data_IF_290220272025
#
_entry.id   IF_290220272025
#
_cell.length_a   1.000
_cell.length_b   1.000
_cell.length_c   1.000
_cell.angle_alpha   90.00
_cell.angle_beta   90.00
_cell.angle_gamma   90.00
#
_symmetry.space_group_name_H-M   'P 1'
#
loop_
_entity.id
_entity.type
_entity.pdbx_description
1 polymer ?
#
# COMPACT_ATOMS: atom_id res chain seq x y z
N UNK A 1 21.45 7.66 35.01
CA UNK A 1 20.46 8.13 34.29
C UNK A 1 21.10 6.98 33.10
N UNK A 2 20.02 5.83 32.87
CA UNK A 2 20.31 4.92 32.27
C UNK A 2 20.49 5.63 30.63
N UNK A 3 21.59 5.34 29.98
CA UNK A 3 22.01 5.91 28.28
C UNK A 3 21.52 4.70 27.54
N UNK A 4 21.35 5.04 26.63
CA UNK A 4 21.61 3.81 25.59
C UNK A 4 23.10 3.40 24.81
N UNK A 5 23.73 2.61 24.84
CA UNK A 5 24.87 2.25 24.98
C UNK A 5 25.07 0.70 23.18
N UNK A 6 26.32 0.78 23.17
CA UNK A 6 26.74 -0.40 22.03
C UNK A 6 25.95 -1.33 22.87
N UNK A 7 26.05 -2.29 23.85
CA UNK A 7 26.04 -3.54 24.44
C UNK A 7 24.37 -3.67 23.94
N UNK A 8 23.38 -2.51 24.25
CA UNK A 8 22.44 -2.78 23.88
C UNK A 8 22.01 -3.59 22.81
N UNK A 9 22.76 -2.62 21.73
CA UNK A 9 22.07 -2.80 20.15
C UNK A 9 22.80 -4.26 20.06
N UNK A 10 24.18 -4.86 20.40
CA UNK A 10 24.66 -5.65 20.17
C UNK A 10 23.25 -7.30 21.04
N UNK A 11 22.75 -6.67 22.18
CA UNK A 11 22.18 -7.66 22.22
C UNK A 11 21.29 -7.89 21.88
N UNK A 12 20.87 -6.90 20.74
CA UNK A 12 19.47 -6.97 20.13
C UNK A 12 19.93 -8.02 18.81
N UNK A 13 20.80 -7.67 18.35
CA UNK A 13 21.62 -8.57 17.67
C UNK A 13 22.41 -10.16 17.99
N UNK A 14 22.11 -10.20 18.89
CA UNK A 14 22.39 -12.03 19.49
C UNK A 14 21.00 -12.44 19.74
N UNK A 15 20.32 -11.86 20.02
CA UNK A 15 18.69 -12.36 20.17
C UNK A 15 18.23 -12.59 18.95
N UNK A 16 18.09 -11.40 17.74
CA UNK A 16 17.97 -12.02 16.16
C UNK A 16 18.91 -13.17 16.01
N UNK A 17 20.41 -13.36 16.21
CA UNK A 17 20.85 -14.50 15.53
C UNK A 17 20.49 -15.55 16.59
N UNK A 18 20.64 -15.69 17.95
CA UNK A 18 20.18 -17.05 18.30
C UNK A 18 18.64 -17.65 17.72
N UNK A 19 17.75 -16.28 17.80
CA UNK A 19 16.50 -16.86 16.92
C UNK A 19 16.44 -17.69 15.68
N UNK A 20 17.65 -17.26 14.94
CA UNK A 20 17.94 -17.90 13.27
C UNK A 20 18.38 -19.57 13.62
N UNK A 21 19.15 -19.49 14.40
CA UNK A 21 19.96 -20.77 15.53
C UNK A 21 19.38 -21.98 16.22
N UNK A 22 18.09 -21.34 16.51
CA UNK A 22 17.70 -21.63 17.63
C UNK A 22 17.84 -22.28 18.53
N UNK A 23 19.23 -20.89 19.00
CA UNK A 23 19.49 -20.90 20.74
C UNK A 23 18.68 -19.53 21.22
N UNK A 24 19.14 -20.00 22.84
CA UNK A 24 19.15 -18.67 23.67
C UNK A 24 19.99 -17.49 23.57
N UNK A 25 19.53 -16.62 23.99
CA UNK A 25 20.23 -15.35 23.90
C UNK A 25 20.95 -15.54 24.47
N UNK A 26 22.18 -14.97 24.82
CA UNK A 26 23.20 -14.69 25.45
C UNK A 26 22.72 -14.00 26.63
N UNK A 27 23.72 -13.78 28.12
CA UNK A 27 23.08 -12.62 29.14
C UNK A 27 23.13 -11.01 28.75
N UNK A 28 22.59 -10.61 28.77
CA UNK A 28 22.54 -8.78 28.63
C UNK A 28 24.11 -8.63 29.00
N UNK A 29 24.53 -7.64 28.93
CA UNK A 29 25.78 -6.74 29.38
C UNK A 29 26.01 -5.42 29.80
N UNK A 30 24.83 -5.35 30.27
CA UNK A 30 23.95 -3.98 30.93
C UNK A 30 23.52 -4.35 31.90
N UNK A 31 22.98 -3.52 32.75
CA UNK A 31 22.20 -3.32 34.24
C UNK A 31 20.78 -3.44 33.57
N UNK A 32 20.13 -4.00 34.49
CA UNK A 32 18.18 -4.35 34.27
C UNK A 32 17.82 -2.67 34.77
N UNK A 33 16.93 -1.57 34.05
CA UNK A 33 16.35 -0.47 34.16
C UNK A 33 15.00 -1.00 33.55
N UNK A 34 14.25 0.67 33.57
CA UNK A 34 12.65 0.61 33.58
C UNK A 34 12.52 1.34 32.48
N UNK A 35 12.31 1.22 31.03
CA UNK A 35 12.35 2.62 29.85
C UNK A 35 11.39 2.36 28.85
N UNK A 36 10.61 3.01 28.60
CA UNK A 36 10.20 3.39 27.09
C UNK A 36 10.93 3.00 26.19
N UNK A 37 11.03 2.42 25.10
CA UNK A 37 12.23 1.77 23.98
C UNK A 37 11.76 1.63 22.74
N UNK A 38 12.53 1.34 22.02
CA UNK A 38 12.34 1.02 20.29
C UNK A 38 13.87 0.70 19.83
N UNK A 39 13.35 -0.68 19.07
CA UNK A 39 14.42 -0.93 18.26
C UNK A 39 14.27 -0.79 17.08
N UNK A 40 14.73 -0.62 16.08
CA UNK A 40 15.10 -0.11 14.37
C UNK A 40 16.10 -0.66 14.00
N UNK A 41 15.83 -1.75 12.83
CA UNK A 41 16.88 -2.41 12.07
C UNK A 41 16.48 -1.37 10.58
N UNK A 42 18.46 -0.88 10.32
CA UNK A 42 18.05 -0.35 8.87
C UNK A 42 19.20 -1.45 7.92
N UNK A 43 19.13 -1.76 6.83
CA UNK A 43 20.12 -2.21 5.77
C UNK A 43 20.58 -1.80 4.85
N UNK A 44 21.70 -2.05 4.68
CA UNK A 44 22.41 -1.78 3.77
C UNK A 44 22.17 -2.27 2.31
N UNK A 45 22.55 -1.72 1.08
CA UNK A 45 22.53 -2.41 -0.09
C UNK A 45 23.27 -1.76 -0.65
N UNK A 46 24.44 -2.26 -1.58
CA UNK A 46 25.44 -1.77 -2.61
C UNK A 46 26.05 -0.73 -2.12
N UNK A 47 26.06 -0.89 -0.92
CA UNK A 47 26.75 0.59 -0.50
C UNK A 47 26.32 1.67 -0.22
N UNK A 48 24.94 1.70 -0.79
CA UNK A 48 23.76 3.28 -0.47
C UNK A 48 23.39 3.45 0.93
N UNK A 49 22.85 4.34 1.38
CA UNK A 49 22.83 4.57 2.69
C UNK A 49 21.72 3.76 3.39
N UNK A 50 21.76 3.65 4.74
CA UNK A 50 20.89 2.21 5.27
C UNK A 50 19.43 2.63 4.74
N UNK A 51 18.19 1.57 4.77
CA UNK A 51 16.92 1.80 4.63
C UNK A 51 16.63 1.23 5.79
N UNK A 52 15.56 1.97 6.34
CA UNK A 52 14.65 1.22 7.46
C UNK A 52 14.11 -0.13 6.49
N UNK A 53 14.14 -0.91 7.78
CA UNK A 53 13.78 -2.14 7.81
C UNK A 53 12.92 -2.80 8.67
N UNK A 54 12.65 -2.22 9.46
CA UNK A 54 11.75 -2.73 10.77
C UNK A 54 11.81 -1.82 12.17
N UNK A 55 11.00 -0.82 12.54
CA UNK A 55 10.96 -0.35 13.95
C UNK A 55 9.99 -0.55 14.60
N UNK A 56 10.08 -1.49 15.89
CA UNK A 56 8.99 -1.61 17.17
C UNK A 56 9.40 -0.95 18.38
N UNK A 57 8.37 -0.28 19.18
CA UNK A 57 8.53 0.22 20.38
C UNK A 57 7.88 0.07 21.44
N UNK A 58 7.72 0.75 22.48
CA UNK A 58 6.43 1.16 23.31
C UNK A 58 6.62 2.38 24.13
N UNK A 59 5.64 3.23 24.31
CA UNK A 59 5.85 4.42 24.90
C UNK A 59 5.22 4.04 26.82
N UNK A 60 5.07 2.88 26.97
CA UNK A 60 5.42 2.50 28.46
C UNK A 60 6.86 1.81 28.88
N UNK A 61 6.64 2.18 29.99
CA UNK A 61 8.33 1.52 30.82
C UNK A 61 7.95 0.34 30.86
N UNK A 62 9.01 -0.52 30.01
CA UNK A 62 9.50 -1.93 30.33
C UNK A 62 11.18 -2.07 30.97
N UNK A 63 11.05 -3.10 31.49
CA UNK A 63 12.10 -3.85 31.93
C UNK A 63 13.52 -4.20 30.41
N UNK A 64 14.41 -2.84 30.35
CA UNK A 64 15.03 -2.86 29.33
C UNK A 64 15.48 -4.00 28.87
N UNK A 65 16.21 -5.08 29.33
CA UNK A 65 16.69 -6.45 28.87
C UNK A 65 15.50 -7.26 28.44
N UNK A 66 14.19 -7.85 28.93
CA UNK A 66 13.21 -8.22 28.40
C UNK A 66 12.51 -7.35 26.93
N UNK A 67 12.49 -5.89 26.98
CA UNK A 67 11.81 -5.12 26.00
C UNK A 67 12.87 -5.24 24.73
N UNK A 68 14.04 -4.91 24.93
CA UNK A 68 14.85 -5.02 23.77
C UNK A 68 15.01 -6.59 23.35
N UNK A 69 14.68 -7.76 23.93
CA UNK A 69 15.03 -8.92 23.35
C UNK A 69 13.43 -9.45 23.11
N UNK A 70 12.15 -8.78 23.31
CA UNK A 70 11.24 -8.98 22.73
C UNK A 70 10.66 -8.04 21.26
N UNK A 71 10.81 -7.13 22.01
CA UNK A 71 11.59 -5.58 20.52
C UNK A 71 12.40 -5.64 19.35
N UNK A 72 13.26 -6.46 19.80
CA UNK A 72 14.53 -6.72 18.68
C UNK A 72 13.89 -7.60 17.72
N UNK A 73 13.20 -9.09 18.59
CA UNK A 73 12.55 -9.96 16.83
C UNK A 73 10.84 -9.77 16.82
N UNK A 74 10.31 -8.57 17.15
CA UNK A 74 9.01 -8.19 16.73
C UNK A 74 9.73 -6.95 15.39
N UNK A 75 10.32 -6.18 15.97
CA UNK A 75 10.99 -5.16 14.56
C UNK A 75 11.59 -6.30 13.52
N UNK A 76 12.00 -7.24 13.64
CA UNK A 76 13.02 -7.55 12.50
C UNK A 76 11.68 -8.56 11.61
N UNK A 77 10.71 -9.48 12.58
CA UNK A 77 10.22 -10.32 12.27
C UNK A 77 8.72 -10.21 12.08
N UNK A 78 8.24 -9.27 12.38
CA UNK A 78 6.45 -9.11 12.82
C UNK A 78 5.90 -7.60 12.70
N UNK A 79 7.02 -6.67 11.64
CA UNK A 79 6.48 -5.59 11.52
C UNK A 79 6.12 -5.62 10.32
N UNK A 80 4.57 -5.20 9.86
CA UNK A 80 3.78 -5.86 8.96
C UNK A 80 4.61 -4.75 8.02
N UNK A 81 4.58 -3.96 8.18
CA UNK A 81 5.07 -2.83 7.00
C UNK A 81 6.61 -3.91 5.66
N UNK A 82 7.34 -4.41 6.51
CA UNK A 82 8.11 -5.00 5.70
C UNK A 82 8.11 -6.82 6.09
N UNK A 83 8.54 -7.17 5.23
CA UNK A 83 8.64 -8.78 5.30
C UNK A 83 10.23 -8.94 6.02
N UNK A 84 9.26 -10.57 6.92
CA UNK A 84 10.28 -11.18 7.77
C UNK A 84 11.63 -10.80 7.50
N UNK A 85 12.68 -10.35 8.45
CA UNK A 85 14.44 -10.70 8.12
C UNK A 85 14.55 -11.43 7.81
N UNK A 86 15.56 -12.35 6.60
CA UNK A 86 16.24 -13.66 6.14
C UNK A 86 17.40 -13.05 7.28
N UNK A 87 17.88 -14.87 7.29
CA UNK A 87 19.34 -14.51 8.23
C UNK A 87 20.72 -14.35 6.93
N UNK A 88 20.36 -14.54 5.95
CA UNK A 88 21.20 -13.82 4.87
C UNK A 88 21.21 -12.58 5.06
N UNK A 89 20.74 -11.72 5.22
CA UNK A 89 20.57 -10.09 5.80
C UNK A 89 21.78 -10.01 6.89
N UNK A 90 21.87 -10.66 8.00
CA UNK A 90 22.29 -9.96 9.14
C UNK A 90 23.46 -9.12 9.09
N UNK A 91 24.21 -9.40 7.85
CA UNK A 91 25.88 -8.95 7.90
C UNK A 91 25.13 -7.38 7.61
N UNK A 92 24.78 -6.92 6.68
CA UNK A 92 24.15 -6.12 6.33
C UNK A 92 22.83 -5.05 7.10
N UNK A 93 22.81 -5.08 7.91
CA UNK A 93 21.96 -4.51 9.12
C UNK A 93 22.70 -4.08 9.89
N UNK A 94 22.01 -2.99 10.39
CA UNK A 94 22.62 -1.77 11.48
C UNK A 94 21.29 -2.04 12.53
N UNK A 95 22.04 -1.85 13.67
CA UNK A 95 20.61 -1.41 14.50
C UNK A 95 20.89 -0.73 15.55
N UNK A 96 19.43 0.30 15.33
CA UNK A 96 19.90 1.03 16.26
C UNK A 96 18.56 1.26 17.51
N UNK A 97 19.26 1.61 18.76
CA UNK A 97 18.08 1.31 20.29
C UNK A 97 17.65 2.66 20.59
N UNK A 98 16.82 2.79 20.94
CA UNK A 98 16.28 4.36 21.79
C UNK A 98 15.79 4.10 22.84
N UNK A 99 16.05 4.67 23.74
CA UNK A 99 15.72 4.88 25.45
C UNK A 99 14.73 5.90 25.28
N UNK A 100 13.50 5.80 25.38
CA UNK A 100 13.27 7.66 25.75
C UNK A 100 13.13 7.55 27.52
N UNK A 101 13.66 9.17 27.54
CA UNK A 101 14.10 9.59 29.19
C UNK A 101 13.66 10.74 29.16
N UNK A 102 13.65 11.64 30.55
CA UNK A 102 13.26 13.06 30.76
C UNK A 102 11.62 13.19 30.38
N UNK A 103 10.99 12.80 30.36
CA UNK A 103 9.67 12.85 29.85
C UNK A 103 9.01 14.61 30.74
N UNK A 104 9.24 15.49 30.13
CA UNK A 104 8.10 17.17 29.90
C UNK A 104 7.34 17.39 29.08
N UNK A 105 6.57 17.98 29.82
CA UNK A 105 4.88 18.84 29.20
C UNK A 105 5.74 19.98 28.40
N UNK A 106 5.85 20.29 27.26
CA UNK A 106 6.12 21.90 26.32
C UNK A 106 5.20 22.68 26.81
N UNK A 107 5.72 23.70 27.29
CA UNK A 107 4.98 25.05 27.44
C UNK A 107 4.78 25.57 26.22
N UNK A 108 4.69 25.89 25.04
CA UNK A 108 4.48 25.98 23.59
C UNK A 108 4.67 25.19 23.24
N UNK A 109 4.03 24.78 21.58
CA UNK A 109 4.87 24.31 20.77
C UNK A 109 6.09 24.53 19.71
N UNK A 110 6.52 25.40 20.05
CA UNK A 110 7.95 25.19 19.90
C UNK A 110 8.64 24.99 21.10
N UNK A 111 8.28 24.51 22.00
CA UNK A 111 9.27 24.62 23.27
C UNK A 111 10.03 23.08 23.12
N UNK A 112 10.49 23.06 22.36
CA UNK A 112 11.63 21.90 21.87
C UNK A 112 13.03 22.46 20.69
N UNK A 113 13.77 21.22 20.51
CA UNK A 113 14.99 21.08 19.96
C UNK A 113 14.83 20.15 18.60
N UNK A 114 14.94 21.30 17.34
CA UNK A 114 14.97 19.30 16.23
C UNK A 114 16.32 18.74 16.36
N UNK A 115 16.16 17.45 16.20
CA UNK A 115 17.25 17.03 16.18
C UNK A 115 17.79 16.24 17.73
N UNK A 116 16.74 17.06 18.34
CA UNK A 116 17.47 16.60 20.02
C UNK A 116 16.39 15.86 21.03
N UNK A 117 15.56 16.70 21.10
CA UNK A 117 13.89 16.04 21.51
C UNK A 117 13.15 15.38 20.70
N UNK A 118 12.01 14.40 21.11
CA UNK A 118 11.32 13.67 20.60
C UNK A 118 9.92 14.44 21.17
N UNK A 119 8.94 13.86 20.36
CA UNK A 119 7.41 14.36 20.84
C UNK A 119 6.62 13.31 20.83
N UNK A 120 5.75 13.37 22.04
CA UNK A 120 3.99 13.07 21.98
C UNK A 120 3.39 14.11 21.78
N UNK A 121 2.13 13.71 21.39
CA UNK A 121 1.06 14.46 21.45
C UNK A 121 0.05 13.30 22.10
N UNK A 122 -0.63 13.75 22.73
CA UNK A 122 -2.31 13.05 23.34
C UNK A 122 -3.00 14.56 23.09
N UNK A 123 -4.32 14.39 22.51
CA UNK A 123 -5.58 15.31 22.32
C UNK A 123 -6.48 13.93 22.56
N UNK A 124 -7.74 14.84 22.97
CA UNK A 124 -8.91 13.72 22.54
C UNK A 124 -9.67 14.72 21.20
N UNK A 125 -9.90 14.54 20.63
CA UNK A 125 -10.39 14.72 19.41
C UNK A 125 -12.18 15.29 19.78
N UNK A 126 -12.45 16.35 18.87
CA UNK A 126 -13.46 16.66 19.87
C UNK A 126 -14.14 16.36 19.08
N UNK A 127 -14.20 16.03 17.78
CA UNK A 127 -15.30 15.45 16.59
C UNK A 127 -15.76 13.81 17.23
N UNK A 128 -15.07 12.78 17.36
CA UNK A 128 -15.26 11.84 17.63
C UNK A 128 -15.01 11.16 19.21
N UNK A 129 -14.53 12.49 20.11
CA UNK A 129 -14.34 12.33 21.78
C UNK A 129 -13.37 11.24 22.10
N UNK A 130 -12.46 10.80 21.03
CA UNK A 130 -11.68 9.74 21.11
C UNK A 130 -10.34 10.25 21.25
N UNK A 131 -9.76 9.85 21.97
CA UNK A 131 -8.00 9.89 22.74
C UNK A 131 -7.09 9.59 21.67
N UNK A 132 -6.40 10.28 21.01
CA UNK A 132 -5.70 9.98 20.05
C UNK A 132 -4.32 10.54 20.43
N UNK A 133 -3.46 9.94 19.71
CA UNK A 133 -1.63 9.86 20.30
C UNK A 133 -0.70 9.68 19.45
N UNK A 134 0.10 10.52 18.95
CA UNK A 134 1.21 9.92 18.19
C UNK A 134 2.30 10.66 18.51
N UNK A 135 3.61 9.92 17.98
CA UNK A 135 5.06 10.01 18.82
C UNK A 135 6.40 9.74 17.59
N UNK A 136 6.97 10.78 17.32
CA UNK A 136 8.14 11.28 16.94
C UNK A 136 9.27 11.20 17.46
N UNK A 137 10.49 10.48 17.33
CA UNK A 137 11.90 10.10 17.79
C UNK A 137 12.72 11.26 17.86
N UNK A 138 13.40 11.88 17.75
CA UNK A 138 14.49 13.00 18.04
C UNK A 138 14.86 12.95 16.71
N UNK A 139 14.82 11.76 15.79
CA UNK A 139 15.70 11.57 15.03
C UNK A 139 14.90 12.02 13.23
N UNK A 140 13.46 11.77 13.74
CA UNK A 140 12.78 11.98 12.46
C UNK A 140 12.90 13.54 12.04
N UNK A 141 12.47 14.75 12.78
CA UNK A 141 12.10 16.16 12.10
C UNK A 141 13.34 15.94 11.46
N UNK A 142 14.62 16.20 12.22
CA UNK A 142 16.42 16.57 11.62
C UNK A 142 16.12 15.22 10.30
N UNK A 143 15.76 14.57 10.22
CA UNK A 143 16.55 13.49 9.06
C UNK A 143 15.32 14.09 7.71
N UNK A 144 14.04 14.61 8.07
CA UNK A 144 13.08 14.97 6.90
C UNK A 144 13.69 16.68 6.60
N UNK A 145 14.15 17.16 7.45
CA UNK A 145 14.40 18.59 7.24
C UNK A 145 13.26 19.56 7.49
N UNK A 146 12.71 19.15 8.25
CA UNK A 146 11.11 19.99 8.87
C UNK A 146 11.97 21.09 9.91
N UNK A 147 10.77 22.17 9.69
CA UNK A 147 10.73 23.15 11.20
C UNK A 147 9.84 22.64 12.06
N UNK A 148 10.08 23.04 13.37
CA UNK A 148 9.14 22.58 14.39
C UNK A 148 7.81 22.70 14.34
N UNK A 149 7.00 23.77 13.87
CA UNK A 149 5.87 23.93 13.06
C UNK A 149 5.04 22.70 12.25
N UNK A 150 5.83 22.39 11.23
CA UNK A 150 6.10 21.24 9.93
C UNK A 150 5.49 19.80 11.01
N UNK A 151 6.97 19.60 11.78
CA UNK A 151 7.14 18.66 12.48
C UNK A 151 5.96 18.21 13.33
N UNK A 152 4.89 19.26 13.74
CA UNK A 152 3.51 19.03 14.89
C UNK A 152 2.58 18.97 13.84
N UNK A 153 2.66 19.79 12.95
CA UNK A 153 1.46 18.96 11.60
C UNK A 153 1.70 18.19 11.03
N UNK A 154 2.84 17.25 10.78
CA UNK A 154 2.79 16.32 10.98
C UNK A 154 2.41 14.89 11.92
N UNK A 155 2.73 15.54 12.66
CA UNK A 155 2.33 14.93 14.26
C UNK A 155 0.70 14.71 14.18
N UNK A 156 0.46 15.63 14.29
CA UNK A 156 -1.03 15.79 14.17
C UNK A 156 -1.75 15.05 13.42
N UNK A 157 -1.37 14.71 12.33
CA UNK A 157 -1.45 14.15 11.01
C UNK A 157 -1.64 12.37 11.08
N UNK A 158 -0.36 12.49 11.98
CA UNK A 158 -0.38 10.88 12.43
C UNK A 158 -1.00 10.59 13.57
N UNK A 159 -1.38 11.38 14.42
CA UNK A 159 -2.63 11.07 15.26
C UNK A 159 -3.89 10.78 14.87
N UNK A 160 -3.91 11.35 13.41
CA UNK A 160 -5.50 11.22 12.41
C UNK A 160 -5.94 12.67 12.76
N UNK A 161 -5.55 13.79 13.47
CA UNK A 161 -6.19 14.78 13.19
C UNK A 161 -5.80 15.52 12.29
N UNK A 162 -7.17 16.49 11.47
CA UNK A 162 -6.38 17.49 9.92
C UNK A 162 -6.75 19.04 10.60
N UNK A 163 -5.42 19.39 11.47
CA UNK A 163 -5.30 20.97 11.54
C UNK A 163 -4.06 21.66 10.90
N UNK A 164 -3.94 22.56 10.69
CA UNK A 164 -3.09 23.67 10.72
C UNK A 164 -2.83 24.29 11.65
N UNK A 165 -1.23 24.22 12.28
CA UNK A 165 -0.91 25.25 13.45
C UNK A 165 -0.99 26.39 13.21
N UNK A 166 -2.04 27.36 13.34
CA UNK A 166 -1.81 28.95 13.23
C UNK A 166 -2.42 29.85 14.55
N UNK A 167 -0.89 29.87 15.66
CA UNK A 167 -1.19 30.88 16.25
C UNK A 167 -2.00 30.57 17.42
N UNK A 168 -1.36 30.61 18.40
CA UNK A 168 -1.95 30.17 19.87
C UNK A 168 -3.74 29.46 20.60
N UNK A 169 -4.73 29.38 19.57
CA UNK A 169 -5.89 28.88 19.58
C UNK A 169 -6.61 28.39 18.46
N UNK A 170 -7.08 27.23 19.08
CA UNK A 170 -7.96 26.59 17.95
C UNK A 170 -9.05 27.28 17.85
N UNK A 171 -8.78 28.53 16.64
CA UNK A 171 -10.18 28.65 16.41
C UNK A 171 -11.05 27.98 15.42
N UNK A 172 -12.38 27.26 16.33
CA UNK A 172 -13.35 26.98 15.33
C UNK A 172 -13.73 28.08 15.02
N UNK A 173 -13.63 28.06 13.35
CA UNK A 173 -14.30 28.57 12.41
C UNK A 173 -14.65 27.61 10.97
N UNK A 174 -15.71 26.83 10.80
CA UNK A 174 -16.85 26.88 9.89
C UNK A 174 -16.16 25.79 9.57
N UNK A 175 -15.88 24.72 9.63
CA UNK A 175 -15.57 23.12 8.79
C UNK A 175 -16.71 22.26 9.17
N UNK A 176 -17.68 22.76 9.52
CA UNK A 176 -19.08 22.21 9.72
C UNK A 176 -19.95 22.08 8.52
N UNK A 177 -19.03 22.16 7.15
CA UNK A 177 -20.07 22.41 5.78
C UNK A 177 -18.91 22.38 4.65
N UNK A 178 -17.58 21.56 4.94
CA UNK A 178 -16.82 20.87 3.78
C UNK A 178 -17.37 19.02 3.58
N UNK A 179 -18.15 18.93 3.02
CA UNK A 179 -18.36 17.81 2.31
C UNK A 179 -17.31 17.64 1.53
N UNK A 180 -16.32 16.60 1.31
CA UNK A 180 -15.10 16.60 0.75
C UNK A 180 -15.17 16.75 -0.52
N UNK A 181 -15.44 17.56 -1.14
CA UNK A 181 -15.29 18.20 -2.63
C UNK A 181 -13.98 17.55 -3.67
N UNK A 182 -13.66 16.81 -3.89
CA UNK A 182 -12.63 16.71 -5.37
C UNK A 182 -12.29 15.71 -5.24
N UNK A 183 -11.34 15.23 -6.35
CA UNK A 183 -10.32 13.98 -6.92
C UNK A 183 -10.06 12.88 -5.80
N UNK A 184 -10.15 12.07 -5.41
CA UNK A 184 -10.26 11.41 -4.24
C UNK A 184 -8.58 9.87 -4.63
N UNK A 185 -8.87 9.27 -5.24
CA UNK A 185 -7.87 8.36 -6.37
C UNK A 185 -7.90 8.07 -7.03
N UNK A 186 -6.89 7.86 -7.92
CA UNK A 186 -6.17 7.73 -9.29
C UNK A 186 -5.43 6.80 -9.50
N UNK A 187 -5.47 5.53 -10.48
CA UNK A 187 -4.68 4.75 -11.06
C UNK A 187 -4.36 4.70 -12.92
N UNK A 188 -3.37 3.81 -12.66
CA UNK A 188 -3.24 3.21 -14.40
C UNK A 188 -2.89 1.94 -14.46
N UNK A 189 -3.47 1.19 -14.93
CA UNK A 189 -3.66 -0.57 -14.72
C UNK A 189 -3.25 -0.81 -16.73
N UNK A 190 -2.88 -2.19 -16.64
CA UNK A 190 -2.88 -3.00 -17.83
C UNK A 190 -3.69 -4.17 -17.03
N UNK A 191 -5.05 -4.56 -18.00
CA UNK A 191 -6.14 -5.79 -17.45
C UNK A 191 -5.92 -5.64 -16.23
N UNK A 192 -5.82 -6.11 -15.30
CA UNK A 192 -6.25 -6.62 -13.87
C UNK A 192 -5.29 -5.89 -13.14
N UNK A 193 -3.87 -5.45 -13.69
CA UNK A 193 -2.67 -5.63 -12.98
C UNK A 193 -3.02 -3.46 -12.69
N UNK A 194 -2.31 -3.42 -11.41
CA UNK A 194 -2.39 -1.35 -11.11
C UNK A 194 -0.59 -1.82 -11.04
N UNK A 195 -0.30 -0.33 -12.11
CA UNK A 195 1.05 -0.08 -12.33
C UNK A 195 1.87 1.14 -11.80
N UNK A 196 0.72 1.93 -11.58
CA UNK A 196 0.86 3.42 -10.52
C UNK A 196 -0.34 3.68 -10.12
N UNK A 197 -0.01 3.80 -8.51
CA UNK A 197 -1.35 4.77 -8.11
C UNK A 197 -1.36 6.03 -7.38
N UNK A 198 -2.34 6.61 -7.14
CA UNK A 198 -1.67 7.80 -6.17
C UNK A 198 -3.45 8.07 -5.35
N UNK A 199 -3.21 8.30 -4.08
CA UNK A 199 -4.44 8.40 -2.98
C UNK A 199 -4.09 9.63 -2.55
N UNK A 200 -4.73 10.64 -2.39
CA UNK A 200 -4.53 11.67 -1.12
C UNK A 200 -5.31 11.04 -0.08
N UNK A 201 -6.09 10.48 -0.21
CA UNK A 201 -7.09 10.27 0.97
C UNK A 201 -6.51 8.58 1.25
N UNK A 202 -7.17 7.99 2.50
CA UNK A 202 -7.12 6.96 2.90
C UNK A 202 -9.04 6.11 3.16
N UNK A 203 -8.78 4.84 2.79
CA UNK A 203 -10.15 4.48 2.65
C UNK A 203 -9.52 3.11 1.77
N UNK A 204 -11.15 1.94 1.63
CA UNK A 204 -11.42 1.15 0.90
C UNK A 204 -11.70 1.41 -0.86
N UNK A 205 -11.21 2.51 -1.34
CA UNK A 205 -11.31 2.72 -2.58
C UNK A 205 -10.48 2.34 -4.04
N UNK A 206 -9.31 2.05 -3.56
CA UNK A 206 -8.18 1.15 -4.35
C UNK A 206 -8.99 -0.26 -4.69
N UNK A 207 -9.56 -1.25 -3.40
CA UNK A 207 -10.29 -2.30 -3.39
C UNK A 207 -11.43 -2.16 -4.29
N UNK A 208 -12.23 -1.35 -3.87
CA UNK A 208 -13.13 -1.11 -4.82
C UNK A 208 -13.09 -0.76 -6.40
N UNK A 209 -12.20 0.15 -6.63
CA UNK A 209 -11.92 0.09 -8.01
C UNK A 209 -11.58 -1.06 -8.35
N UNK A 210 -10.85 -1.88 -8.05
CA UNK A 210 -10.11 -3.10 -8.57
C UNK A 210 -10.86 -4.17 -8.84
N UNK A 211 -12.01 -4.29 -8.08
CA UNK A 211 -13.41 -4.61 -7.81
C UNK A 211 -14.15 -4.78 -9.24
N UNK A 212 -14.58 -3.12 -9.43
CA UNK A 212 -15.06 -2.94 -10.14
C UNK A 212 -13.98 -2.90 -12.04
N UNK A 213 -12.81 -3.27 -11.76
CA UNK A 213 -12.09 -3.43 -12.81
C UNK A 213 -12.09 -5.29 -13.41
N UNK A 214 -12.68 -5.35 -12.88
CA UNK A 214 -13.18 -7.29 -12.98
C UNK A 214 -14.64 -6.97 -14.03
N UNK A 215 -15.07 -5.79 -14.13
CA UNK A 215 -16.51 -5.83 -14.70
C UNK A 215 -16.64 -4.70 -16.24
N UNK A 216 -15.06 -4.32 -16.36
CA UNK A 216 -14.61 -3.65 -17.17
C UNK A 216 -15.08 -4.93 -18.81
N UNK A 217 -16.15 -4.49 -19.68
CA UNK A 217 -16.08 -5.19 -20.87
C UNK A 217 -15.31 -4.30 -21.60
N UNK A 218 -14.96 -5.47 -23.19
CA UNK A 218 -14.33 -4.31 -23.93
C UNK A 218 -15.13 -3.63 -24.93
N UNK A 219 -16.08 -3.67 -24.70
CA UNK A 219 -17.41 -3.09 -25.24
C UNK A 219 -17.61 -1.27 -25.87
N UNK A 220 -16.64 -0.91 -24.60
CA UNK A 220 -17.13 0.28 -24.09
C UNK A 220 -15.69 0.79 -23.80
N UNK A 221 -15.07 2.01 -23.96
CA UNK A 221 -13.93 3.23 -23.83
C UNK A 221 -14.10 3.66 -22.27
N UNK A 222 -15.34 3.94 -22.03
CA UNK A 222 -15.75 4.61 -20.97
C UNK A 222 -17.00 4.39 -19.76
N UNK A 223 -16.44 4.20 -18.45
CA UNK A 223 -17.06 4.02 -17.77
C UNK A 223 -17.42 4.65 -16.46
N UNK A 224 -19.00 5.03 -15.63
CA UNK A 224 -18.76 5.27 -14.40
C UNK A 224 -19.67 4.63 -13.38
N UNK A 225 -18.97 4.04 -12.47
CA UNK A 225 -19.77 3.51 -11.31
C UNK A 225 -20.35 4.45 -10.44
N UNK A 226 -21.70 4.56 -9.69
CA UNK A 226 -21.82 5.05 -8.42
C UNK A 226 -21.52 4.49 -7.25
N UNK A 227 -21.59 5.29 -6.16
CA UNK A 227 -21.45 4.40 -4.73
C UNK A 227 -21.11 5.39 -3.24
N UNK A 228 -22.19 4.89 -2.53
CA UNK A 228 -22.45 6.22 -1.04
C UNK A 228 -21.56 7.64 -1.31
N UNK A 229 -22.47 8.32 -2.55
CA UNK A 229 -21.41 9.68 -2.84
C UNK A 229 -20.45 9.93 -3.69
N UNK A 230 -19.74 8.72 -4.18
CA UNK A 230 -18.64 8.89 -4.79
C UNK A 230 -18.83 8.21 -6.29
N UNK A 231 -17.94 8.61 -6.75
CA UNK A 231 -18.00 8.42 -8.78
C UNK A 231 -16.66 7.40 -9.12
N UNK A 232 -16.85 6.37 -9.21
CA UNK A 232 -15.64 6.00 -10.14
C UNK A 232 -15.54 5.82 -11.67
N UNK A 233 -14.64 6.66 -12.14
CA UNK A 233 -14.73 6.73 -13.10
C UNK A 233 -13.45 6.52 -14.27
N UNK A 234 -13.93 5.47 -14.97
CA UNK A 234 -12.72 4.76 -16.43
C UNK A 234 -13.05 5.34 -17.43
N UNK A 235 -11.81 5.27 -18.25
CA UNK A 235 -10.75 5.62 -19.64
C UNK A 235 -10.07 4.05 -19.95
N UNK A 236 -10.47 3.42 -20.99
CA UNK A 236 -9.69 2.80 -21.72
C UNK A 236 -9.38 2.79 -22.54
N UNK A 237 -7.95 2.77 -23.14
CA UNK A 237 -7.23 2.64 -24.10
C UNK A 237 -6.11 2.23 -24.39
N UNK A 238 -5.80 1.46 -25.72
CA UNK A 238 -4.53 0.61 -26.36
C UNK A 238 -4.43 -0.62 -25.01
N UNK A 239 -5.39 -0.99 -24.32
CA UNK A 239 -5.13 -2.06 -23.36
C UNK A 239 -4.71 -1.94 -22.03
N UNK A 240 -4.49 -0.37 -21.68
CA UNK A 240 -4.75 0.36 -20.64
C UNK A 240 -6.18 0.77 -20.18
N UNK A 241 -5.90 0.88 -18.32
CA UNK A 241 -7.18 1.51 -18.16
C UNK A 241 -6.67 2.33 -16.83
N UNK A 242 -7.61 3.85 -16.93
CA UNK A 242 -7.47 4.97 -16.20
C UNK A 242 -8.38 4.99 -15.27
N UNK A 243 -8.23 5.21 -13.99
CA UNK A 243 -9.05 5.43 -12.90
C UNK A 243 -8.58 6.78 -12.23
N UNK A 244 -10.29 7.56 -12.01
CA UNK A 244 -10.63 8.11 -10.92
C UNK A 244 -11.44 8.27 -10.28
N UNK A 245 -11.65 8.09 -8.82
CA UNK A 245 -12.52 8.32 -7.93
C UNK A 245 -12.69 9.93 -7.93
N UNK A 246 -13.79 10.63 -7.57
CA UNK A 246 -14.38 11.69 -6.70
C UNK A 246 -15.64 11.33 -6.30
N UNK A 247 -15.61 12.93 -5.62
CA UNK A 247 -17.20 13.41 -5.14
C UNK A 247 -17.85 13.56 -6.42
N UNK A 248 -19.36 12.35 -5.97
CA UNK A 248 -20.35 12.78 -6.87
C UNK A 248 -20.78 14.78 -7.45
N UNK A 249 -20.53 15.21 -6.48
CA UNK A 249 -20.69 16.83 -6.19
C UNK A 249 -20.13 17.14 -7.83
N UNK A 250 -18.68 16.80 -8.02
CA UNK A 250 -17.88 16.92 -9.00
C UNK A 250 -18.45 16.99 -10.42
N UNK A 251 -19.52 16.00 -10.73
CA UNK A 251 -19.88 15.99 -11.67
C UNK A 251 -19.08 15.08 -12.78
N UNK A 252 -19.62 14.78 -14.12
CA UNK A 252 -18.72 13.81 -14.56
C UNK A 252 -17.33 14.37 -15.57
N UNK A 253 -17.69 16.08 -15.99
CA UNK A 253 -16.64 16.18 -16.55
C UNK A 253 -15.43 16.74 -16.04
N UNK A 254 -15.05 17.00 -14.84
CA UNK A 254 -13.87 17.50 -14.20
C UNK A 254 -13.22 15.77 -14.19
N UNK A 255 -13.75 14.87 -13.62
CA UNK A 255 -13.23 13.37 -13.94
C UNK A 255 -12.61 13.10 -15.15
N UNK A 256 -13.37 13.11 -16.04
CA UNK A 256 -12.73 12.69 -17.28
C UNK A 256 -12.02 13.59 -18.18
N UNK A 257 -11.82 14.81 -18.24
CA UNK A 257 -10.72 15.94 -18.62
C UNK A 257 -9.36 15.31 -17.44
N UNK A 258 -9.73 14.95 -16.31
CA UNK A 258 -8.22 14.40 -15.80
C UNK A 258 -8.00 13.41 -16.19
N UNK A 259 -8.64 12.15 -16.59
CA UNK A 259 -8.43 10.88 -17.34
C UNK A 259 -7.52 11.03 -18.29
N UNK A 260 -7.99 12.11 -19.57
CA UNK A 260 -8.22 12.04 -20.71
C UNK A 260 -6.08 12.89 -20.80
N UNK A 261 -6.03 13.91 -19.70
CA UNK A 261 -4.62 14.47 -19.07
C UNK A 261 -3.94 13.38 -18.74
N UNK A 262 -4.34 12.61 -18.10
CA UNK A 262 -3.12 11.53 -17.82
C UNK A 262 -3.38 10.40 -18.71
N UNK A 263 -4.00 9.72 -19.23
CA UNK A 263 -3.78 8.97 -20.72
C UNK A 263 -2.44 9.64 -21.12
N UNK A 264 -3.15 11.04 -22.01
CA UNK A 264 -2.07 11.74 -22.86
C UNK A 264 -0.62 12.21 -22.47
N UNK A 265 -0.18 11.98 -21.23
CA UNK A 265 1.04 12.15 -20.81
C UNK A 265 1.44 10.37 -20.20
N UNK A 266 0.83 9.37 -19.78
CA UNK A 266 1.14 8.15 -20.51
C UNK A 266 1.64 7.49 -21.21
N UNK A 267 0.80 7.87 -22.10
CA UNK A 267 1.12 7.94 -23.73
C UNK A 267 2.41 8.24 -24.11
N UNK A 268 2.70 9.57 -23.96
CA UNK A 268 4.17 10.22 -24.54
C UNK A 268 5.30 9.72 -23.72
N UNK A 269 5.14 9.40 -22.50
CA UNK A 269 6.15 9.00 -21.49
C UNK A 269 6.48 7.46 -21.91
N UNK A 270 5.33 6.37 -22.46
CA UNK A 270 5.23 5.16 -22.44
C UNK A 270 5.09 4.44 -23.97
N UNK A 271 4.88 5.29 -25.13
CA UNK A 271 4.67 4.91 -26.50
C UNK A 271 5.71 4.00 -26.77
N UNK A 272 7.00 4.46 -26.88
CA UNK A 272 7.81 3.33 -26.87
C UNK A 272 7.75 2.27 -26.66
N UNK A 273 7.41 1.85 -25.48
CA UNK A 273 7.84 0.25 -24.88
C UNK A 273 6.35 -0.18 -25.11
N UNK A 274 5.29 0.56 -25.43
CA UNK A 274 3.88 -0.31 -25.83
C UNK A 274 4.18 -0.98 -27.34
N UNK A 275 4.82 -2.12 -27.34
CA UNK A 275 4.57 -2.69 -28.63
C UNK A 275 3.81 -3.61 -28.54
N UNK A 276 3.24 -4.10 -29.73
CA UNK A 276 2.17 -4.92 -29.48
C UNK A 276 2.94 -6.48 -29.87
N UNK A 277 2.34 -7.73 -29.16
CA UNK A 277 2.72 -9.12 -29.22
C UNK A 277 3.25 -9.25 -30.46
N UNK A 278 4.46 -9.01 -31.06
CA UNK A 278 4.82 -9.48 -32.23
C UNK A 278 5.42 -11.14 -32.48
N UNK A 279 4.68 -12.12 -32.78
CA UNK A 279 5.17 -13.45 -32.62
C UNK A 279 6.74 -13.44 -33.40
N UNK A 280 7.57 -14.09 -31.94
CA UNK A 280 8.81 -14.06 -32.44
C UNK A 280 9.15 -15.25 -33.47
N UNK A 281 9.95 -15.15 -34.41
CA UNK A 281 10.36 -16.07 -35.34
C UNK A 281 11.03 -16.89 -35.16
N UNK A 282 10.94 -18.28 -34.96
CA UNK A 282 11.89 -19.10 -35.10
C UNK A 282 12.88 -19.31 -33.47
N UNK A 283 12.09 -19.47 -32.21
CA UNK A 283 12.79 -20.25 -31.05
C UNK A 283 13.72 -20.75 -31.39
N UNK A 284 14.97 -20.47 -31.87
CA UNK A 284 16.18 -21.87 -31.50
C UNK A 284 16.52 -22.44 -29.98
N UNK A 285 16.12 -23.31 -29.73
CA UNK A 285 16.43 -23.90 -28.23
C UNK A 285 17.04 -23.55 -27.56
N UNK A 286 18.30 -22.93 -27.19
CA UNK A 286 19.13 -22.71 -26.70
C UNK A 286 20.19 -20.86 -26.26
N UNK A 287 18.77 -20.47 -25.85
CA UNK A 287 20.00 -19.32 -24.64
C UNK A 287 18.71 -19.03 -23.76
N UNK A 288 19.18 -18.40 -22.16
CA UNK A 288 18.40 -18.51 -21.17
C UNK A 288 18.32 -16.59 -21.07
N UNK A 289 17.57 -16.42 -21.99
CA UNK A 289 16.89 -14.66 -22.00
C UNK A 289 15.41 -14.51 -22.04
N UNK A 290 15.17 -15.17 -20.81
CA UNK A 290 13.78 -14.95 -20.22
C UNK A 290 13.89 -13.81 -18.80
N UNK A 291 14.63 -12.77 -19.29
CA UNK A 291 14.87 -11.72 -18.37
C UNK A 291 14.35 -10.00 -19.14
N UNK A 292 13.69 -10.21 -19.92
CA UNK A 292 12.68 -9.01 -20.18
C UNK A 292 11.20 -9.15 -20.57
N UNK A 293 10.47 -10.18 -19.42
CA UNK A 293 9.34 -9.59 -19.08
C UNK A 293 8.71 -8.13 -18.72
N UNK A 294 7.41 -8.27 -20.04
CA UNK A 294 6.98 -6.52 -20.22
C UNK A 294 6.78 -5.96 -18.77
N UNK A 295 7.26 -4.82 -18.67
CA UNK A 295 7.55 -3.99 -17.65
C UNK A 295 6.08 -3.92 -17.06
N UNK A 296 4.48 -4.15 -17.99
CA UNK A 296 3.24 -3.86 -17.51
C UNK A 296 2.82 -5.02 -17.41
N UNK A 297 3.56 -6.01 -16.70
CA UNK A 297 3.06 -6.99 -16.25
C UNK A 297 2.88 -7.19 -14.64
N UNK A 298 4.00 -6.59 -13.94
CA UNK A 298 4.82 -6.25 -12.87
C UNK A 298 3.87 -5.29 -12.08
N UNK A 299 3.22 -5.20 -10.98
CA UNK A 299 2.00 -4.19 -9.98
C UNK A 299 2.69 -3.53 -9.61
N UNK A 300 2.29 -2.29 -9.56
CA UNK A 300 3.23 -1.17 -8.70
C UNK A 300 4.48 -0.65 -9.68
N UNK A 301 5.14 -1.35 -10.34
CA UNK A 301 6.34 -1.27 -10.80
C UNK A 301 6.79 0.36 -11.82
N UNK A 302 5.32 1.37 -12.11
CA UNK A 302 5.56 2.53 -12.48
C UNK A 302 5.46 3.41 -11.38
N UNK A 303 5.10 3.05 -10.40
CA UNK A 303 4.98 3.60 -8.54
C UNK A 303 5.16 5.02 -8.54
N UNK A 304 6.93 4.98 -8.29
CA UNK A 304 7.78 6.06 -8.53
C UNK A 304 7.49 6.68 -9.46
N UNK A 305 7.57 7.03 -10.56
CA UNK A 305 7.76 7.51 -11.94
C UNK A 305 6.64 8.20 -11.85
N UNK A 306 5.41 7.50 -11.75
CA UNK A 306 4.06 8.07 -12.55
C UNK A 306 3.34 8.25 -11.21
N UNK A 307 3.02 7.98 -10.33
CA UNK A 307 2.63 7.91 -8.85
C UNK A 307 2.53 9.47 -8.56
N UNK A 308 3.53 10.19 -8.57
CA UNK A 308 3.49 11.85 -8.25
C UNK A 308 2.95 12.90 -9.16
N UNK A 309 3.17 11.80 -10.52
CA UNK A 309 2.53 12.68 -11.81
C UNK A 309 0.87 12.80 -11.56
N UNK A 310 0.47 11.40 -11.28
CA UNK A 310 -1.07 11.28 -10.97
C UNK A 310 -1.56 12.35 -9.96
N UNK A 311 -0.79 12.37 -8.56
CA UNK A 311 -0.71 13.86 -7.52
C UNK A 311 -0.79 15.25 -8.40
N UNK A 312 0.40 15.41 -9.02
CA UNK A 312 0.28 16.31 -10.09
C UNK A 312 -1.04 16.77 -10.74
N UNK A 313 -1.12 16.13 -11.58
CA UNK A 313 -2.75 16.00 -12.45
C UNK A 313 -3.99 16.01 -11.75
N UNK A 314 -3.96 15.18 -10.71
CA UNK A 314 -5.18 15.50 -9.48
C UNK A 314 -4.68 16.71 -9.31
N UNK A 315 -4.17 17.21 -8.43
CA UNK A 315 -4.07 18.96 -8.27
C UNK A 315 -3.89 20.16 -8.63
N UNK A 316 -3.80 19.67 -10.27
CA UNK A 316 -4.01 20.99 -11.32
C UNK A 316 -5.49 21.19 -11.60
N UNK A 317 -5.95 20.07 -11.57
CA UNK A 317 -7.44 20.04 -11.85
C UNK A 317 -8.28 20.31 -10.81
N UNK A 318 -7.56 20.22 -9.61
CA UNK A 318 -8.45 21.14 -8.68
C UNK A 318 -8.44 22.59 -8.53
N UNK A 319 -7.06 23.00 -8.60
CA UNK A 319 -6.71 24.57 -8.80
C UNK A 319 -7.30 25.20 -9.64
N UNK A 320 -7.60 24.64 -10.79
CA UNK A 320 -7.98 25.25 -11.93
C UNK A 320 -9.43 24.93 -12.62
N UNK A 321 -10.58 24.90 -11.66
CA UNK A 321 -11.58 24.58 -12.16
C UNK A 321 -12.70 25.60 -13.22
N UNK A 322 -11.86 26.65 -13.04
CA UNK A 322 -12.43 27.63 -14.89
C UNK A 322 -12.05 26.53 -15.91
N UNK A 323 -10.31 26.69 -15.86
CA UNK A 323 -9.76 25.79 -17.23
C UNK A 323 -10.76 24.41 -17.44
N UNK A 324 -10.83 23.84 -16.58
CA UNK A 324 -11.22 22.45 -16.36
C UNK A 324 -13.05 22.75 -17.05
N UNK A 325 -13.43 23.58 -15.99
CA UNK A 325 -15.07 23.89 -17.65
C UNK A 325 -14.79 24.02 -18.62
N UNK A 326 -14.21 24.85 -18.59
CA UNK A 326 -13.83 25.49 -20.37
C UNK A 326 -13.63 24.77 -21.32
N UNK A 327 -12.22 23.24 -20.94
CA UNK A 327 -12.13 22.43 -21.42
C UNK A 327 -13.01 21.28 -21.34
N UNK A 328 -14.06 21.20 -20.38
CA UNK A 328 -15.07 20.04 -20.30
C UNK A 328 -16.50 20.58 -21.38
N UNK A 329 -16.33 22.10 -21.77
CA UNK A 329 -17.04 22.35 -22.57
C UNK A 329 -16.72 22.05 -24.27
N UNK A 330 -15.48 22.62 -24.27
CA UNK A 330 -15.46 22.07 -25.20
C UNK A 330 -14.97 20.64 -25.57
N UNK A 331 -14.60 20.03 -24.96
CA UNK A 331 -14.51 18.22 -25.35
C UNK A 331 -15.82 17.95 -25.00
N UNK A 332 -16.89 18.42 -24.51
CA UNK A 332 -18.69 17.83 -24.62
C UNK A 332 -19.16 17.96 -26.04
N UNK A 333 -18.72 19.09 -27.07
CA UNK A 333 -19.21 19.36 -27.85
C UNK A 333 -18.54 18.71 -28.99
N UNK A 334 -17.66 17.84 -28.91
CA UNK A 334 -16.49 16.97 -29.64
C UNK A 334 -17.18 15.35 -29.41
N UNK A 335 -18.57 15.25 -28.82
CA UNK A 335 -19.03 13.86 -28.58
C UNK A 335 -17.75 13.20 -27.79
N UNK A 336 -18.32 12.86 -26.19
CA UNK A 336 -18.32 11.25 -25.55
C UNK A 336 -19.00 11.20 -24.37
N UNK A 337 -19.21 12.18 -23.60
CA UNK A 337 -19.46 11.85 -22.52
C UNK A 337 -21.29 11.42 -22.51
N UNK A 338 -21.99 12.00 -23.41
CA UNK A 338 -23.53 11.60 -23.35
C UNK A 338 -23.78 10.01 -23.30
N UNK A 339 -22.71 9.55 -23.59
CA UNK A 339 -23.19 7.72 -23.49
C UNK A 339 -22.51 6.81 -22.48
N UNK A 340 -22.06 7.25 -21.50
CA UNK A 340 -21.68 7.25 -20.33
C UNK A 340 -22.50 6.55 -19.77
N UNK A 341 -23.25 5.18 -19.39
CA UNK A 341 -24.17 4.88 -18.85
C UNK A 341 -23.47 4.78 -16.97
N UNK A 342 -24.49 5.09 -16.46
CA UNK A 342 -24.10 5.26 -14.83
C UNK A 342 -24.47 3.94 -13.98
N UNK A 343 -23.67 2.73 -14.01
CA UNK A 343 -24.35 1.84 -13.57
C UNK A 343 -23.85 1.72 -11.83
N UNK A 344 -25.02 1.12 -11.13
CA UNK A 344 -24.84 1.48 -9.39
C UNK A 344 -23.84 -0.20 -9.14
N UNK A 345 -22.93 -0.03 -8.68
CA UNK A 345 -21.87 -0.86 -7.95
C UNK A 345 -22.77 -1.66 -7.04
N UNK A 346 -23.82 -1.63 -5.65
CA UNK A 346 -23.77 -1.97 -5.07
C UNK A 346 -24.23 -3.18 -4.86
N UNK A 347 -24.44 -4.14 -6.22
CA UNK A 347 -24.45 -5.93 -6.33
C UNK A 347 -23.30 -6.49 -6.02
N UNK A 348 -22.13 -5.85 -6.43
CA UNK A 348 -20.45 -5.64 -6.79
C UNK A 348 -19.83 -6.03 -5.25
N UNK A 349 -20.22 -5.02 -4.17
CA UNK A 349 -19.37 -5.28 -3.07
C UNK A 349 -20.32 -6.14 -2.14
N UNK A 350 -19.30 -7.23 -1.69
CA UNK A 350 -20.41 -8.38 -0.96
C UNK A 350 -21.34 -7.70 -0.17
N UNK A 351 -22.19 -8.01 -0.26
CA UNK A 351 -23.15 -7.69 1.45
C UNK A 351 -22.72 -7.15 2.31
N UNK A 352 -21.74 -6.26 2.87
CA UNK A 352 -21.40 -5.71 3.65
C UNK A 352 -20.16 -4.55 3.77
N UNK A 353 -19.52 -4.89 2.33
CA UNK A 353 -18.44 -3.97 2.65
C UNK A 353 -18.77 -2.16 2.03
N UNK A 354 -18.73 -1.42 3.34
CA UNK A 354 -19.58 0.12 3.08
C UNK A 354 -18.19 0.72 2.83
N UNK A 355 -18.29 1.65 1.91
CA UNK A 355 -17.22 2.77 1.51
C UNK A 355 -17.13 3.04 2.68
N UNK A 356 -15.99 2.92 3.47
CA UNK A 356 -15.02 3.53 4.73
C UNK A 356 -14.10 4.14 4.26
N UNK A 357 -14.23 5.81 4.33
CA UNK A 357 -12.99 6.71 3.96
C UNK A 357 -12.46 7.01 5.60
N UNK A 358 -11.58 6.02 6.06
CA UNK A 358 -10.64 6.32 7.23
C UNK A 358 -9.16 6.86 6.97
N UNK A 359 -9.73 7.72 7.56
CA UNK A 359 -8.41 9.07 7.50
C UNK A 359 -7.17 8.53 8.12
N UNK A 360 -6.07 6.92 8.13
CA UNK A 360 -5.35 7.16 8.14
C UNK A 360 -4.30 6.36 6.76
N UNK A 361 -2.86 6.15 6.32
CA UNK A 361 -2.21 6.30 5.37
C UNK A 361 -1.90 4.47 5.58
N UNK A 362 -2.26 4.06 6.85
CA UNK A 362 -1.81 2.71 7.30
C UNK A 362 -2.52 1.39 6.90
N UNK A 363 -4.04 1.58 6.17
CA UNK A 363 -5.11 0.87 6.10
C UNK A 363 -5.06 -0.05 4.68
N UNK A 364 -4.36 1.08 3.89
CA UNK A 364 -4.69 0.51 2.65
C UNK A 364 -3.80 -0.95 2.34
N UNK A 365 -2.83 -1.12 2.58
CA UNK A 365 -1.89 -2.59 2.90
C UNK A 365 -2.40 -3.74 3.08
N UNK A 366 -3.04 -3.35 4.68
CA UNK A 366 -3.79 -4.71 5.44
C UNK A 366 -5.26 -5.45 4.28
N UNK A 367 -5.63 -4.61 3.89
CA UNK A 367 -6.78 -5.14 3.21
C UNK A 367 -6.68 -5.50 1.51
N UNK A 368 -5.43 -4.98 0.99
CA UNK A 368 -4.76 -5.05 -0.61
C UNK A 368 -4.40 -6.73 -0.17
N UNK A 369 -3.82 -6.71 0.59
CA UNK A 369 -3.26 -8.32 0.91
C UNK A 369 -4.32 -9.26 1.28
N UNK A 370 -5.33 -9.40 2.19
CA UNK A 370 -6.00 -10.06 2.25
C UNK A 370 -6.87 -10.42 1.06
N UNK A 371 -7.09 -9.25 0.36
CA UNK A 371 -7.80 -9.43 -1.55
C UNK A 371 -6.82 -10.56 -2.33
N UNK A 372 -5.86 -10.10 -2.49
CA UNK A 372 -4.71 -10.89 -3.00
C UNK A 372 -4.76 -12.00 -2.57
N UNK A 373 -4.76 -12.43 -1.41
CA UNK A 373 -4.79 -13.96 -0.50
C UNK A 373 -5.77 -14.58 -1.21
N UNK A 374 -6.99 -13.91 -1.07
CA UNK A 374 -8.59 -14.32 -0.88
C UNK A 374 -8.41 -14.95 -2.74
N UNK A 375 -8.12 -13.94 -4.10
CA UNK A 375 -7.48 -14.12 -5.03
C UNK A 375 -7.21 -15.11 -5.13
N UNK A 376 -5.96 -15.51 -4.77
CA UNK A 376 -4.66 -16.39 -4.76
C UNK A 376 -5.32 -17.47 -4.56
N UNK A 377 -5.95 -18.31 -3.75
CA UNK A 377 -6.56 -19.08 -2.87
C UNK A 377 -7.47 -19.13 -3.98
N UNK A 378 -8.32 -18.71 -4.18
CA UNK A 378 -9.57 -18.77 -5.32
C UNK A 378 -9.22 -19.44 -6.98
N UNK A 379 -7.93 -18.88 -7.26
CA UNK A 379 -7.23 -19.29 -7.95
C UNK A 379 -6.70 -20.40 -8.25
N UNK A 380 -6.12 -20.71 -6.82
CA UNK A 380 -5.58 -22.11 -6.45
C UNK A 380 -6.34 -23.40 -6.55
N UNK A 381 -7.53 -22.89 -6.14
CA UNK A 381 -8.58 -23.96 -5.96
C UNK A 381 -9.37 -24.69 -7.59
N UNK A 382 -9.30 -23.31 -8.09
CA UNK A 382 -10.13 -23.78 -9.34
C UNK A 382 -8.87 -24.27 -10.20
N UNK A 383 -8.10 -23.94 -10.05
CA UNK A 383 -6.34 -24.66 -11.27
C UNK A 383 -6.38 -26.46 -10.11
N UNK A 384 -6.92 -26.64 -8.80
CA UNK A 384 -6.53 -27.79 -8.23
C UNK A 384 -7.48 -28.32 -9.09
N UNK A 385 -9.12 -27.89 -8.70
CA UNK A 385 -10.30 -28.93 -9.52
C UNK A 385 -9.72 -29.12 -11.01
N UNK A 386 -9.35 -28.30 -11.74
CA UNK A 386 -9.75 -28.23 -13.25
C UNK A 386 -7.99 -29.47 -13.47
N UNK A 387 -6.73 -29.24 -12.04
CA UNK A 387 -6.14 -29.95 -12.12
C UNK A 387 -6.47 -31.83 -11.41
N UNK A 388 -7.15 -31.41 -10.58
CA UNK A 388 -7.94 -32.80 -10.07
C UNK A 388 -8.82 -33.57 -11.31
N UNK A 389 -9.86 -32.91 -11.86
CA UNK A 389 -10.76 -33.47 -12.49
C UNK A 389 -9.70 -34.03 -13.70
N UNK A 390 -8.53 -33.42 -14.28
CA UNK A 390 -7.90 -33.96 -15.78
C UNK A 390 -7.47 -35.18 -14.89
N UNK A 391 -6.76 -35.31 -13.43
CA UNK A 391 -6.08 -36.86 -12.98
C UNK A 391 -6.99 -38.00 -13.02
N UNK A 392 -8.26 -37.67 -12.79
CA UNK A 392 -9.67 -38.70 -12.25
C UNK A 392 -9.74 -39.11 -13.58
N UNK A 393 -9.47 -38.40 -14.53
CA UNK A 393 -10.10 -38.74 -16.18
C UNK A 393 -8.51 -39.82 -16.96
N UNK A 394 -7.75 -39.44 -16.45
CA UNK A 394 -6.46 -40.36 -16.62
C UNK A 394 -6.43 -41.09 -15.98
N UNK A 395 -6.52 -41.19 -14.93
CA UNK A 395 -6.59 -42.47 -14.00
C UNK A 395 -7.57 -43.56 -14.39
N UNK A 396 -8.66 -42.88 -14.23
CA UNK A 396 -10.36 -43.79 -15.28
C UNK A 396 -9.39 -44.62 -16.23
N UNK A 397 -8.90 -43.71 -17.30
CA UNK A 397 -8.87 -44.41 -18.34
C UNK A 397 -7.22 -45.41 -18.43
N UNK A 398 -6.75 -45.14 -17.58
CA UNK A 398 -5.77 -46.24 -17.26
C UNK A 398 -6.15 -47.38 -16.87
N UNK A 399 -7.08 -47.20 -15.66
CA UNK A 399 -7.57 -48.87 -14.95
C UNK A 399 -8.79 -49.16 -15.78
N UNK A 400 -9.22 -48.94 -17.07
CA UNK A 400 -10.06 -49.39 -17.85
C UNK A 400 -9.15 -49.94 -18.67
N UNK A 401 -8.21 -49.51 -19.42
CA UNK A 401 -7.19 -50.20 -19.97
C UNK A 401 -6.27 -51.65 -19.57
N UNK A 402 -6.30 -51.08 -17.96
CA UNK A 402 -5.73 -52.25 -17.10
C UNK A 402 -6.75 -53.75 -16.84
N UNK A 403 -8.13 -53.08 -17.25
CA UNK A 403 -9.13 -54.13 -16.77
C UNK A 403 -9.58 -54.67 -17.72
N UNK A 404 -9.27 -54.08 -18.79
CA UNK A 404 -9.45 -54.82 -20.62
C UNK A 404 -8.28 -55.90 -20.79
N UNK A 405 -7.03 -55.02 -20.55
CA UNK A 405 -5.68 -56.37 -20.44
C UNK A 405 -5.98 -57.37 -19.90
N UNK A 406 -6.37 -57.16 -18.29
CA UNK A 406 -6.78 -58.25 -17.17
C UNK A 406 -7.65 -59.53 -17.82
N UNK A 407 -8.62 -59.02 -18.50
CA UNK A 407 -10.04 -59.72 -19.07
C UNK A 407 -9.58 -60.40 -20.78
N UNK A 408 -8.53 -59.67 -21.40
CA UNK A 408 -7.77 -59.98 -21.75
C UNK A 408 -6.99 -61.47 -21.64
N UNK A 409 -6.27 -61.29 -20.78
CA UNK A 409 -5.53 -62.56 -20.42
C UNK A 409 -6.21 -63.52 -19.33
N UNK A 410 -6.86 -63.25 -18.65
CA UNK A 410 -7.31 -64.47 -18.20
C UNK A 410 -8.77 -64.96 -18.74
N UNK A 411 -8.92 -64.91 -19.99
CA UNK A 411 -10.07 -65.49 -21.26
C UNK A 411 -11.66 -65.18 -20.64
N UNK A 412 -11.84 -63.65 -19.84
CA UNK A 412 -13.25 -63.37 -19.58
C UNK A 412 -13.49 -63.85 -18.13
N UNK A 413 -14.74 -63.03 -17.94
CA UNK A 413 -15.56 -63.74 -16.44
C UNK A 413 -15.93 -65.06 -16.61
N UNK A 414 -14.93 -66.11 -16.79
CA UNK A 414 -15.89 -67.00 -15.79
C UNK A 414 -16.07 -67.60 -14.65
N UNK A 415 -16.89 -67.29 -14.20
CA UNK A 415 -17.62 -67.77 -12.99
C UNK A 415 -17.40 -69.04 -13.04
#
# INVERSE_FOLDING_TARGET
MVAANREMAVYCFDTLVAHFNGEQAPPPAFDEAQHPLFVTWKKTVNGCEPRLRGCIGTLEARAIINGFKDYALTSALRDRRFPPIQAKELPHLECTVSLLTNYETAQQYDDWEVGKHGMIIEFTDPDTNSRRSATYLPEVAAHEGWTQKEAIDSLMRKAGRRCLVEGSYCIESDLAGMSQRGLIYSFVAKGTVVLAEHTSYSGNFSTIAVQCLQKLSSNRTKYTFSCDGHTFNFLLDSGFVFLVVADETMGRSVPFVFLERVKDDFKKQYAASIKPDEPHPLADDDEDDDLFGDRFSIAYNLDREFGPKLKEHMQYCMSHPEEMSKLSKIKAQLSEVKGVMMDNIEKVLDRGEKIELLVDKTENLQFQADTFQRQGRQLRRKMWLQNLQMKLMVGGAILILILIFWLIACGGFKC
#
